data_IF_977924237818
#
_entry.id   IF_977924237818
#
_cell.length_a   1.000
_cell.length_b   1.000
_cell.length_c   1.000
_cell.angle_alpha   90.00
_cell.angle_beta   90.00
_cell.angle_gamma   90.00
#
_symmetry.space_group_name_H-M   'P 1'
#
loop_
_entity.id
_entity.type
_entity.pdbx_description
1 polymer ?
#
# COMPACT_ATOMS: atom_id res chain seq x y z
N UNK A 1 2.88 20.65 5.65
CA UNK A 1 1.63 20.68 6.05
C UNK A 1 0.83 19.31 5.21
N UNK A 2 0.34 18.26 6.59
CA UNK A 2 -0.37 17.18 6.00
C UNK A 2 -1.30 17.38 4.89
N UNK A 3 -1.44 17.55 3.73
CA UNK A 3 -2.96 17.15 2.94
C UNK A 3 -3.48 16.59 3.30
N UNK A 4 -4.59 16.80 3.59
CA UNK A 4 -6.14 16.14 4.19
C UNK A 4 -6.50 15.47 3.25
N UNK A 5 -6.59 13.82 3.20
CA UNK A 5 -6.16 13.08 2.41
C UNK A 5 -7.99 12.97 2.12
N UNK A 6 -8.43 13.56 0.74
CA UNK A 6 -9.79 13.55 1.09
C UNK A 6 -10.28 11.68 1.16
N UNK A 7 -11.46 11.50 2.26
CA UNK A 7 -11.73 9.77 2.35
C UNK A 7 -12.66 9.56 0.97
N UNK A 8 -12.16 8.60 0.51
CA UNK A 8 -12.40 7.87 -0.56
C UNK A 8 -14.00 7.04 -0.12
N UNK A 9 -14.54 7.15 -1.02
CA UNK A 9 -16.02 6.23 -0.67
C UNK A 9 -15.89 4.73 -1.45
N UNK A 10 -15.56 3.90 -0.34
CA UNK A 10 -15.17 2.19 -1.17
C UNK A 10 -16.25 1.85 -1.65
N UNK A 11 -17.35 1.90 -1.72
CA UNK A 11 -18.55 2.21 -2.60
C UNK A 11 -18.83 2.33 -3.99
N UNK A 12 -17.09 2.60 -4.55
CA UNK A 12 -17.19 3.58 -5.46
C UNK A 12 -16.11 2.57 -6.75
N UNK A 13 -15.66 1.44 -5.96
CA UNK A 13 -14.46 1.15 -6.37
C UNK A 13 -14.93 -0.66 -6.57
N UNK A 14 -14.29 -1.34 -7.53
CA UNK A 14 -14.10 -2.51 -7.51
C UNK A 14 -13.20 -2.94 -7.01
N UNK A 15 -13.24 -3.33 -5.57
CA UNK A 15 -11.92 -3.78 -4.52
C UNK A 15 -11.63 -4.95 -4.43
N UNK A 16 -10.31 -5.88 -4.96
CA UNK A 16 -9.89 -6.34 -4.67
C UNK A 16 -9.16 -6.74 -3.13
N UNK A 17 -9.38 -7.89 -2.27
CA UNK A 17 -8.64 -8.21 -1.28
C UNK A 17 -7.30 -9.08 -1.57
N UNK A 18 -6.10 -8.59 -0.96
CA UNK A 18 -4.78 -9.34 -1.05
C UNK A 18 -4.58 -9.48 0.42
N UNK A 19 -4.28 -11.03 1.15
CA UNK A 19 -3.74 -11.28 2.28
C UNK A 19 -2.47 -11.05 1.99
N UNK A 20 -1.76 -10.35 3.13
CA UNK A 20 -0.16 -10.81 3.29
C UNK A 20 0.32 -11.24 3.68
N UNK A 21 -0.13 -11.55 5.33
CA UNK A 21 0.33 -11.82 6.42
C UNK A 21 -0.32 -12.17 7.78
N UNK A 22 -0.68 -13.67 7.66
CA UNK A 22 -1.66 -14.18 8.98
C UNK A 22 -0.42 -14.61 10.40
N UNK A 23 -0.58 -13.81 11.19
CA UNK A 23 0.21 -14.27 12.48
C UNK A 23 -0.89 -14.84 13.40
N UNK A 24 -0.68 -16.14 14.19
CA UNK A 24 -1.07 -16.12 15.53
C UNK A 24 -0.35 -15.90 16.50
N UNK A 25 -1.10 -14.80 17.01
CA UNK A 25 -0.60 -14.44 18.36
C UNK A 25 -1.37 -15.09 19.95
N UNK A 26 -0.65 -14.82 21.10
CA UNK A 26 -0.77 -15.14 21.92
C UNK A 26 -0.82 -13.91 23.13
N UNK A 27 -1.90 -13.65 24.05
CA UNK A 27 -2.01 -13.35 25.14
C UNK A 27 -1.85 -14.52 26.25
N UNK A 28 -0.78 -14.20 27.12
CA UNK A 28 -0.56 -14.94 28.39
C UNK A 28 -1.38 -14.33 29.70
N UNK A 29 -2.64 -14.79 29.91
CA UNK A 29 -2.92 -13.92 31.50
C UNK A 29 -2.92 -15.37 32.17
N UNK A 30 -3.56 -14.57 33.80
CA UNK A 30 -3.77 -15.83 34.90
C UNK A 30 -4.73 -16.82 34.36
N UNK A 31 -4.49 -18.27 34.51
CA UNK A 31 -4.82 -19.60 34.24
C UNK A 31 -4.78 -20.15 33.01
N UNK A 32 -3.89 -19.22 32.23
CA UNK A 32 -3.92 -19.77 30.32
C UNK A 32 -3.22 -18.75 29.66
N UNK A 33 -3.00 -19.34 28.15
CA UNK A 33 -3.08 -18.61 27.07
C UNK A 33 -4.26 -18.38 26.42
N UNK A 34 -4.62 -17.08 26.02
CA UNK A 34 -5.35 -16.79 25.04
C UNK A 34 -4.99 -16.60 23.66
N UNK A 35 -5.56 -17.53 22.39
CA UNK A 35 -4.80 -17.44 21.26
C UNK A 35 -5.57 -16.39 20.36
N UNK A 36 -4.81 -15.91 19.44
CA UNK A 36 -5.64 -14.78 18.32
C UNK A 36 -5.22 -15.17 17.20
N UNK A 37 -5.56 -14.80 16.12
CA UNK A 37 -5.10 -14.41 14.68
C UNK A 37 -4.97 -13.06 13.90
N UNK A 38 -3.88 -12.39 13.45
CA UNK A 38 -3.67 -11.25 13.56
C UNK A 38 -3.78 -11.72 11.65
N UNK A 39 -4.16 -11.26 10.85
CA UNK A 39 -4.34 -10.72 9.34
C UNK A 39 -3.83 -9.60 9.18
N UNK A 40 -2.86 -9.26 8.06
CA UNK A 40 -2.89 -7.76 7.30
C UNK A 40 -3.30 -8.20 5.74
N UNK A 41 -4.18 -7.21 5.46
CA UNK A 41 -4.56 -7.44 4.42
C UNK A 41 -4.55 -6.11 3.77
N UNK A 42 -4.19 -6.09 2.52
CA UNK A 42 -4.54 -4.75 1.38
C UNK A 42 -5.47 -5.01 0.49
N UNK A 43 -5.81 -3.91 0.03
CA UNK A 43 -7.53 -4.06 -0.42
C UNK A 43 -7.24 -2.65 -1.71
N UNK A 44 -7.30 -3.27 -3.16
CA UNK A 44 -7.07 -2.34 -3.97
C UNK A 44 -7.84 -2.09 -5.34
N UNK A 45 -8.39 -1.39 -6.04
CA UNK A 45 -8.90 -1.54 -7.29
C UNK A 45 -7.76 -0.93 -8.22
N UNK A 46 -7.14 -2.09 -9.36
CA UNK A 46 -6.70 -2.01 -10.10
C UNK A 46 -6.28 -0.73 -11.63
N UNK A 47 -7.74 -0.84 -11.68
CA UNK A 47 -8.45 -0.09 -12.74
C UNK A 47 -8.62 1.33 -11.92
N UNK A 48 -8.87 1.83 -11.34
CA UNK A 48 -8.97 3.04 -10.27
C UNK A 48 -7.52 3.40 -9.87
N UNK A 49 -6.42 2.80 -10.01
CA UNK A 49 -5.77 3.14 -8.86
C UNK A 49 -5.77 3.52 -7.11
N UNK A 50 -6.72 2.70 -7.00
CA UNK A 50 -6.62 2.76 -5.23
C UNK A 50 -6.24 2.22 -4.69
N UNK A 51 -5.42 2.03 -3.55
CA UNK A 51 -5.17 0.80 -3.03
C UNK A 51 -5.36 1.27 -0.93
N UNK A 52 -5.69 0.72 -0.31
CA UNK A 52 -5.64 0.57 0.92
C UNK A 52 -4.92 -0.50 1.38
N UNK A 53 -4.85 -0.45 3.13
CA UNK A 53 -4.27 -1.78 3.76
C UNK A 53 -4.85 -1.65 5.61
N UNK A 54 -4.92 -2.35 5.75
CA UNK A 54 -5.86 -2.86 7.39
C UNK A 54 -5.66 -4.10 8.15
N UNK A 55 -5.50 -4.21 9.46
CA UNK A 55 -4.92 -4.98 9.86
C UNK A 55 -5.85 -5.54 10.73
N UNK A 56 -6.21 -6.93 10.86
CA UNK A 56 -7.67 -7.19 11.51
C UNK A 56 -7.15 -8.69 12.54
N UNK A 57 -7.81 -8.53 13.92
CA UNK A 57 -7.45 -9.71 14.91
C UNK A 57 -8.95 -10.23 15.39
N UNK A 58 -8.37 -11.54 15.15
CA UNK A 58 -9.85 -12.27 15.80
C UNK A 58 -9.83 -13.58 16.26
N UNK A 59 -10.37 -14.68 16.92
CA UNK A 59 -10.15 -15.80 17.53
C UNK A 59 -10.06 -16.34 16.37
N UNK A 60 -10.89 -16.58 14.91
CA UNK A 60 -10.60 -17.38 13.95
C UNK A 60 -10.22 -16.37 12.67
N UNK A 61 -9.38 -17.33 12.16
CA UNK A 61 -8.64 -16.94 10.42
C UNK A 61 -10.00 -15.70 9.46
N UNK A 62 -10.75 -16.36 9.20
CA UNK A 62 -11.79 -15.82 8.56
C UNK A 62 -12.50 -14.22 9.01
N UNK A 63 -12.45 -14.14 10.31
CA UNK A 63 -12.97 -13.43 11.20
C UNK A 63 -12.15 -12.02 11.17
N UNK A 64 -10.87 -12.60 11.60
CA UNK A 64 -9.23 -11.59 11.41
C UNK A 64 -9.14 -10.92 9.83
N UNK A 65 -9.64 -11.44 8.50
CA UNK A 65 -9.75 -11.34 7.32
C UNK A 65 -10.57 -9.91 6.87
N UNK A 66 -11.90 -10.26 7.67
CA UNK A 66 -12.70 -9.40 7.29
C UNK A 66 -12.60 -8.25 8.08
N UNK A 67 -12.45 -7.98 9.44
CA UNK A 67 -11.69 -7.04 10.30
C UNK A 67 -10.23 -6.50 9.25
N UNK A 68 -9.82 -6.93 8.78
CA UNK A 68 -8.65 -6.24 8.06
C UNK A 68 -9.33 -5.31 6.98
N UNK A 69 -10.00 -6.16 6.27
CA UNK A 69 -10.18 -5.94 4.75
C UNK A 69 -11.42 -4.56 5.22
N UNK A 70 -12.13 -4.38 6.27
CA UNK A 70 -12.90 -3.40 6.85
C UNK A 70 -12.19 -1.69 7.24
N UNK A 71 -11.16 -2.34 7.57
CA UNK A 71 -10.12 -1.57 8.32
C UNK A 71 -9.36 -0.69 7.11
N UNK A 72 -9.03 -1.66 5.54
CA UNK A 72 -8.48 -1.39 4.67
C UNK A 72 -9.47 -0.22 3.60
N UNK A 73 -10.58 -0.87 3.88
CA UNK A 73 -11.94 -0.14 2.96
C UNK A 73 -11.83 1.95 3.56
N UNK A 74 -11.46 1.69 4.89
CA UNK A 74 -11.54 3.14 5.57
C UNK A 74 -9.84 3.68 5.66
N UNK A 75 -9.02 3.22 4.76
CA UNK A 75 -7.53 3.67 4.46
C UNK A 75 -7.66 3.89 2.86
N UNK A 76 -7.93 3.84 2.04
CA UNK A 76 -7.72 3.87 0.37
C UNK A 76 -7.40 5.16 0.53
N UNK A 77 -6.23 5.16 -0.36
CA UNK A 77 -5.56 6.31 -1.43
C UNK A 77 -5.43 6.51 -2.46
N UNK A 78 -5.76 7.00 -3.54
CA UNK A 78 -5.56 7.44 -4.63
C UNK A 78 -3.72 7.72 -5.16
N UNK A 79 -3.74 7.08 -6.26
CA UNK A 79 -2.19 6.87 -6.73
C UNK A 79 -2.33 7.70 -7.64
N UNK A 80 -1.04 8.23 -7.87
CA UNK A 80 -0.90 9.25 -9.17
C UNK A 80 -0.12 8.05 -9.82
N UNK A 81 -0.32 7.27 -11.30
CA UNK A 81 0.21 6.40 -11.81
C UNK A 81 0.38 6.95 -13.16
N UNK A 82 1.45 6.69 -14.46
CA UNK A 82 1.63 6.82 -15.64
C UNK A 82 1.68 5.76 -16.35
N UNK A 83 0.12 5.56 -16.75
CA UNK A 83 0.48 4.46 -17.75
C UNK A 83 0.47 3.41 -17.16
N UNK A 84 1.46 2.53 -17.08
CA UNK A 84 1.50 0.86 -16.51
C UNK A 84 2.86 0.66 -15.35
N UNK A 85 3.41 2.10 -14.83
CA UNK A 85 4.42 2.58 -14.11
C UNK A 85 4.08 3.63 -13.09
N UNK A 86 4.77 4.09 -12.05
CA UNK A 86 5.12 5.22 -11.35
C UNK A 86 5.94 6.58 -11.84
N UNK A 87 5.20 7.35 -12.09
CA UNK A 87 6.21 8.65 -12.50
C UNK A 87 7.35 8.90 -11.96
N UNK A 88 7.77 8.93 -10.85
CA UNK A 88 9.74 8.96 -10.78
C UNK A 88 9.66 8.32 -9.60
N UNK A 89 11.24 7.86 -9.22
CA UNK A 89 11.46 7.27 -8.23
C UNK A 89 11.30 8.23 -6.46
N UNK A 90 11.08 6.82 -5.97
CA UNK A 90 10.71 7.73 -4.16
C UNK A 90 11.16 6.68 -4.13
N UNK A 91 11.36 7.69 -2.34
CA UNK A 91 12.08 6.64 -1.07
C UNK A 91 11.44 6.97 0.36
N UNK A 92 10.19 5.48 0.55
CA UNK A 92 8.82 5.60 1.44
C UNK A 92 9.79 5.05 2.97
N UNK A 93 9.28 5.88 4.02
CA UNK A 93 10.38 5.67 5.19
C UNK A 93 9.00 5.50 5.99
N UNK A 94 9.02 4.40 6.87
CA UNK A 94 8.10 4.45 8.16
C UNK A 94 8.64 3.50 9.24
N UNK A 95 8.99 4.12 10.62
CA UNK A 95 10.18 3.23 11.59
C UNK A 95 11.03 3.07 10.63
N UNK A 96 11.55 1.70 11.44
CA UNK A 96 12.94 1.30 10.39
C UNK A 96 12.48 1.12 8.97
N UNK A 97 11.53 0.93 8.50
CA UNK A 97 11.39 0.38 7.20
C UNK A 97 11.64 1.53 6.01
N UNK A 98 12.20 1.13 5.28
CA UNK A 98 12.51 2.11 4.14
C UNK A 98 12.19 1.16 2.81
N UNK A 99 11.41 1.64 1.95
CA UNK A 99 11.10 1.26 0.28
C UNK A 99 11.78 1.94 -0.48
N UNK A 100 12.45 1.72 -1.54
CA UNK A 100 12.57 2.34 -3.01
C UNK A 100 12.07 1.96 -3.68
N UNK A 101 10.85 2.85 -4.25
CA UNK A 101 10.37 2.51 -5.48
C UNK A 101 11.16 3.12 -6.69
N UNK A 102 11.28 2.18 -8.05
CA UNK A 102 11.47 2.86 -9.58
C UNK A 102 10.83 3.00 -10.29
N UNK A 103 10.75 3.48 -11.10
CA UNK A 103 9.89 3.16 -12.72
C UNK A 103 10.74 2.37 -13.31
N UNK A 104 9.93 1.21 -14.30
CA UNK A 104 10.77 0.85 -14.93
C UNK A 104 9.76 0.34 -16.29
N UNK A 105 10.48 0.35 -17.55
CA UNK A 105 10.15 0.19 -18.92
C UNK A 105 8.64 -0.82 -18.49
N UNK A 106 8.00 -0.94 -19.95
CA UNK A 106 6.83 -1.94 -19.99
C UNK A 106 8.22 -3.37 -20.56
N UNK A 107 7.32 -4.61 -19.61
CA UNK A 107 8.03 -5.58 -19.60
C UNK A 107 8.68 -6.17 -19.06
N UNK A 108 8.95 -5.34 -17.93
CA UNK A 108 9.71 -5.55 -16.68
C UNK A 108 8.99 -6.41 -15.51
N UNK A 109 7.79 -5.92 -15.69
CA UNK A 109 6.84 -6.54 -14.57
C UNK A 109 7.00 -5.81 -12.88
N UNK A 110 6.09 -6.37 -12.09
CA UNK A 110 6.55 -6.00 -10.62
C UNK A 110 7.67 -6.64 -10.15
N UNK A 111 8.88 -6.07 -10.12
CA UNK A 111 10.17 -6.59 -9.31
C UNK A 111 9.64 -6.28 -7.74
N UNK A 112 9.21 -6.90 -6.82
CA UNK A 112 9.25 -6.48 -5.64
C UNK A 112 9.10 -7.57 -4.04
N UNK A 113 9.66 -7.35 -3.58
CA UNK A 113 9.49 -8.13 -1.91
C UNK A 113 8.05 -8.53 -1.87
N UNK A 114 7.38 -9.35 -0.83
CA UNK A 114 6.33 -9.79 -1.19
C UNK A 114 5.06 -8.93 -0.54
N UNK A 115 5.06 -8.58 0.45
CA UNK A 115 4.37 -7.13 1.12
C UNK A 115 4.30 -6.06 -0.21
N UNK A 116 5.37 -5.18 -0.71
CA UNK A 116 5.49 -4.28 -1.32
C UNK A 116 4.54 -4.88 -3.23
N UNK A 117 4.70 -6.54 -3.41
CA UNK A 117 4.52 -6.88 -4.24
C UNK A 117 2.78 -6.91 -4.17
N UNK A 118 2.22 -6.89 -3.23
CA UNK A 118 0.72 -6.89 -2.57
C UNK A 118 0.21 -5.74 -3.33
N UNK A 119 1.11 -5.04 -2.63
CA UNK A 119 0.80 -3.40 -2.96
C UNK A 119 0.59 -2.70 -4.34
N UNK A 120 2.06 -3.23 -5.03
CA UNK A 120 2.11 -3.02 -6.19
C UNK A 120 0.76 -3.95 -7.13
N UNK A 121 0.52 -4.89 -7.13
CA UNK A 121 -0.63 -5.56 -7.86
C UNK A 121 -1.91 -4.98 -7.26
N UNK A 122 -2.25 -4.70 -5.89
CA UNK A 122 -3.40 -4.07 -5.72
C UNK A 122 -3.81 -2.62 -6.32
N UNK A 123 -2.70 -2.08 -6.40
CA UNK A 123 -2.70 -0.47 -6.58
C UNK A 123 -2.60 -0.83 -8.40
N UNK A 124 -3.08 -1.10 -9.05
CA UNK A 124 -2.57 -2.01 -10.78
C UNK A 124 -1.52 -1.10 -11.79
N UNK A 125 0.00 -1.05 -10.52
CA UNK A 125 1.09 -0.64 -11.08
C UNK A 125 1.65 -2.28 -12.03
N UNK A 126 1.92 -2.41 -13.21
CA UNK A 126 2.49 -3.33 -13.92
C UNK A 126 3.60 -3.62 -14.16
N UNK A 127 4.62 -2.33 -13.88
CA UNK A 127 5.95 -2.22 -13.89
C UNK A 127 6.85 -1.41 -13.37
N UNK A 128 7.59 -2.06 -12.12
CA UNK A 128 8.24 -1.55 -11.20
C UNK A 128 9.37 -1.91 -10.73
N UNK A 129 9.84 -1.64 -10.34
CA UNK A 129 11.36 -1.86 -9.52
C UNK A 129 11.51 -1.79 -8.61
N UNK A 130 11.58 -2.48 -7.03
CA UNK A 130 11.58 -2.23 -5.75
C UNK A 130 12.39 -2.54 -4.92
N UNK A 131 13.09 -2.39 -3.81
CA UNK A 131 13.59 -2.64 -3.12
C UNK A 131 13.21 -2.15 -1.33
N UNK A 132 12.85 -3.37 -0.82
CA UNK A 132 13.29 -3.39 0.86
C UNK A 132 14.79 -2.90 1.52
N UNK A 133 15.34 -1.91 2.06
CA UNK A 133 16.14 -1.17 2.54
C UNK A 133 16.57 -1.59 4.07
N UNK A 134 15.19 -1.68 4.39
CA UNK A 134 15.39 -1.63 6.29
C UNK A 134 14.73 -3.10 6.93
N UNK A 135 13.57 -2.80 7.35
CA UNK A 135 13.28 -3.85 8.34
C UNK A 135 12.30 -5.22 7.46
N UNK A 136 12.50 -6.16 7.66
CA UNK A 136 11.51 -7.01 7.11
C UNK A 136 10.11 -7.76 7.21
N UNK A 137 9.68 -6.94 8.66
CA UNK A 137 8.02 -6.51 9.03
C UNK A 137 7.41 -6.48 8.12
N UNK A 138 6.87 -7.17 7.95
CA UNK A 138 5.33 -6.16 7.06
C UNK A 138 4.19 -5.64 7.12
N UNK A 139 4.13 -4.97 8.55
CA UNK A 139 3.76 -3.90 8.47
C UNK A 139 4.17 -2.70 8.61
N UNK A 140 5.35 -2.62 8.81
CA UNK A 140 6.34 -1.55 8.24
C UNK A 140 6.69 -1.41 6.97
N UNK A 141 7.08 -2.53 6.59
CA UNK A 141 6.75 -2.35 4.69
C UNK A 141 5.67 -1.55 3.97
N UNK A 142 4.46 -2.12 4.24
CA UNK A 142 3.62 -1.38 4.11
C UNK A 142 3.11 -0.36 4.19
N UNK A 143 3.17 -0.03 5.31
CA UNK A 143 3.61 1.15 5.65
C UNK A 143 4.69 2.20 5.17
N UNK A 144 5.46 2.05 5.23
CA UNK A 144 6.82 2.90 3.98
C UNK A 144 6.10 2.32 2.38
N UNK A 145 5.61 2.25 2.28
CA UNK A 145 5.74 1.68 0.43
C UNK A 145 4.30 2.37 0.63
N UNK A 146 2.89 2.61 1.08
CA UNK A 146 2.04 3.85 1.32
C UNK A 146 2.80 4.86 1.70
N UNK A 147 3.66 5.29 2.49
CA UNK A 147 4.29 6.67 2.26
C UNK A 147 5.14 6.67 1.17
N UNK A 148 5.29 6.04 0.45
CA UNK A 148 6.24 6.37 -1.26
C UNK A 148 4.72 6.95 -1.72
N UNK A 149 4.53 5.90 -2.24
CA UNK A 149 2.92 6.30 -2.93
C UNK A 149 2.58 7.49 -2.49
N UNK A 150 2.42 8.00 -1.37
CA UNK A 150 1.68 8.90 -1.40
C UNK A 150 2.28 10.45 -1.39
N UNK A 151 3.80 10.08 -2.20
CA UNK A 151 5.04 10.95 -2.19
C UNK A 151 4.77 11.14 -4.06
N UNK A 152 4.42 10.62 -4.91
CA UNK A 152 3.91 10.45 -5.44
C UNK A 152 3.37 11.65 -6.41
N UNK A 153 4.19 11.99 -7.22
CA UNK A 153 3.32 13.79 -8.16
C UNK A 153 3.06 13.20 -9.69
N UNK A 154 2.07 13.20 -10.25
CA UNK A 154 2.57 13.47 -11.47
C UNK A 154 3.02 15.04 -11.99
N UNK A 155 3.35 14.97 -13.60
CA UNK A 155 4.14 15.95 -13.92
C UNK A 155 2.91 17.31 -14.33
N UNK A 156 1.53 17.23 -14.16
CA UNK A 156 0.67 18.47 -13.95
C UNK A 156 0.56 18.69 -13.21
N UNK A 157 0.75 18.22 -11.90
CA UNK A 157 0.80 18.87 -10.81
C UNK A 157 1.96 19.41 -10.34
N UNK A 158 2.88 19.04 -10.91
CA UNK A 158 4.39 19.69 -10.67
C UNK A 158 4.60 20.84 -11.10
N UNK A 159 3.82 21.19 -12.48
CA UNK A 159 3.82 22.09 -13.45
C UNK A 159 2.82 23.17 -12.75
N UNK A 160 1.51 22.66 -12.47
CA UNK A 160 0.58 23.79 -11.68
C UNK A 160 1.50 24.27 -10.32
N UNK A 161 2.50 23.88 -9.52
CA UNK A 161 2.97 24.87 -8.38
C UNK A 161 3.90 25.39 -8.90
N UNK A 162 4.61 25.00 -10.30
CA UNK A 162 5.75 25.81 -10.67
C UNK A 162 5.03 27.04 -11.16
N UNK A 163 4.11 27.10 -11.83
CA UNK A 163 3.42 27.97 -12.82
C UNK A 163 3.83 27.74 -14.19
N UNK A 164 4.43 26.65 -14.42
CA UNK A 164 4.83 26.25 -15.74
C UNK A 164 4.00 25.64 -16.91
N UNK A 165 3.99 25.58 -18.00
CA UNK A 165 3.41 24.67 -18.76
C UNK A 165 4.04 22.87 -18.83
N UNK A 166 3.38 21.86 -19.02
CA UNK A 166 4.14 20.83 -18.40
C UNK A 166 5.09 20.03 -19.91
N UNK A 167 5.23 20.86 -20.83
CA UNK A 167 5.99 21.12 -22.15
C UNK A 167 7.38 21.58 -21.76
N UNK A 168 7.43 22.37 -20.88
CA UNK A 168 8.92 23.55 -19.93
C UNK A 168 9.35 22.48 -18.50
N UNK A 169 8.96 21.34 -18.53
CA UNK A 169 9.32 20.44 -17.31
C UNK A 169 10.73 19.77 -18.15
#
# INVERSE_FOLDING_TARGET
>A
MATLKKKLDAGQFNLKDQVVAINRVTKVVKGGKNMSFAALVVVGDPGAGVVGYGSGKAKEVPQAIRKGIEAAKKNLVRINLTETTIPHQVLGRYGSGHVLLKPAPEGTGVIAGGAVRAVMTSAGVQNVLTKSLGTANPHNVIKATFDALVQLRDRTEVAALRGKQVQEL
#
